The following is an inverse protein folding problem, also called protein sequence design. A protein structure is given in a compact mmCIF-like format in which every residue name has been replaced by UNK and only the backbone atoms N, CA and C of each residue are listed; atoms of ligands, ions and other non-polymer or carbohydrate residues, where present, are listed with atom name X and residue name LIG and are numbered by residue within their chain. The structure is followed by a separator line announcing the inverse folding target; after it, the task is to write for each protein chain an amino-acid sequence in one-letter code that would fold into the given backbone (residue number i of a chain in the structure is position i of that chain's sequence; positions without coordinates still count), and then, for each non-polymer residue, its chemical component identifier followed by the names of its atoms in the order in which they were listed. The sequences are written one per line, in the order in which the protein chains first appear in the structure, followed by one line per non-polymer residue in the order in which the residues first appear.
data_IF_697890746627
#
_entry.id   IF_697890746627
#
_cell.length_a   1.000
_cell.length_b   1.000
_cell.length_c   1.000
_cell.angle_alpha   90.00
_cell.angle_beta   90.00
_cell.angle_gamma   90.00
#
_symmetry.space_group_name_H-M   'P 1'
#
loop_
_entity.id
_entity.type
_entity.pdbx_description
1 polymer ?
#
# COMPACT_ATOMS: atom_id res chain seq x y z
N UNK A 1 19.81 -0.18 -2.62
CA UNK A 1 19.56 0.76 -3.66
C UNK A 1 18.50 0.91 -4.97
N UNK A 2 19.21 0.23 -5.84
CA UNK A 2 18.07 0.14 -7.53
C UNK A 2 17.53 -1.12 -6.74
N UNK A 3 16.88 -1.81 -5.97
CA UNK A 3 16.34 -2.60 -5.89
C UNK A 3 14.80 -1.82 -4.88
N UNK A 4 15.41 -1.44 -3.83
CA UNK A 4 14.29 -0.55 -3.32
C UNK A 4 14.01 0.84 -3.74
N UNK A 5 14.33 1.27 -4.67
CA UNK A 5 13.70 2.36 -5.56
C UNK A 5 12.71 1.74 -6.96
N UNK A 6 12.43 0.32 -6.91
CA UNK A 6 11.98 -1.10 -7.78
C UNK A 6 10.82 -1.46 -6.85
N UNK A 7 10.99 -1.52 -5.81
CA UNK A 7 10.21 -1.70 -4.26
C UNK A 7 8.89 -0.80 -3.82
N UNK A 8 10.08 0.58 -3.89
CA UNK A 8 9.02 1.43 -3.73
C UNK A 8 7.86 2.02 -5.25
N UNK A 9 8.25 2.17 -6.21
CA UNK A 9 7.49 2.43 -7.40
C UNK A 9 6.23 0.81 -7.15
N UNK A 10 6.75 -0.31 -7.11
CA UNK A 10 5.24 -1.41 -6.85
C UNK A 10 4.61 -0.45 -5.62
N UNK A 11 5.32 0.08 -4.44
CA UNK A 11 4.37 0.53 -3.57
C UNK A 11 3.18 1.63 -4.24
N UNK A 12 3.97 2.84 -4.78
CA UNK A 12 3.75 3.48 -5.28
C UNK A 12 2.49 3.28 -6.08
N UNK A 13 2.84 2.59 -7.37
CA UNK A 13 1.66 2.27 -7.92
C UNK A 13 0.50 1.33 -7.84
N UNK A 14 0.72 0.44 -6.76
CA UNK A 14 -0.08 -0.10 -6.36
C UNK A 14 -1.57 0.76 -5.48
N UNK A 15 -1.03 1.74 -4.61
CA UNK A 15 -1.52 2.79 -3.66
C UNK A 15 -2.82 3.81 -4.87
N UNK A 16 -1.92 4.14 -5.97
CA UNK A 16 -2.20 4.82 -6.85
C UNK A 16 -3.52 3.81 -7.61
N UNK A 17 -3.76 2.56 -8.15
CA UNK A 17 -4.48 2.16 -8.38
C UNK A 17 -5.45 2.08 -7.70
N UNK A 18 -5.38 1.57 -6.14
CA UNK A 18 -6.50 1.50 -5.13
C UNK A 18 -7.28 2.67 -5.44
N UNK A 19 -6.41 3.52 -4.78
CA UNK A 19 -7.08 5.37 -4.77
C UNK A 19 -8.19 5.25 -6.29
N UNK A 20 -7.61 5.01 -7.34
CA UNK A 20 -8.23 5.21 -8.71
C UNK A 20 -9.39 4.40 -8.73
N UNK A 21 -9.45 3.03 -7.83
CA UNK A 21 -10.49 1.97 -8.30
C UNK A 21 -11.87 2.48 -6.68
N UNK A 22 -11.42 3.32 -6.00
CA UNK A 22 -12.56 4.05 -5.07
C UNK A 22 -12.95 5.29 -5.53
N UNK A 23 -12.31 5.90 -6.43
CA UNK A 23 -12.64 7.68 -6.46
C UNK A 23 -13.72 8.08 -6.73
N UNK A 24 -15.09 7.05 -6.99
CA UNK A 24 -16.36 7.00 -7.16
C UNK A 24 -17.04 5.91 -7.08
N UNK A 25 -16.38 5.42 -5.27
CA UNK A 25 -17.42 4.17 -5.08
C UNK A 25 -17.52 5.28 -3.16
N UNK A 26 -18.32 4.30 -2.91
CA UNK A 26 -18.76 3.83 -1.67
C UNK A 26 -18.29 2.80 -0.78
N UNK A 27 -18.16 3.09 0.46
CA UNK A 27 -17.86 1.56 1.36
C UNK A 27 -18.84 0.32 0.76
N UNK A 28 -20.40 1.05 0.70
CA UNK A 28 -20.79 -0.40 0.67
C UNK A 28 -21.12 -0.99 -0.81
N UNK A 29 -20.49 -0.61 -1.84
CA UNK A 29 -19.71 -0.96 -3.37
C UNK A 29 -18.85 -2.10 -2.92
N UNK A 30 -18.17 -2.36 -2.32
CA UNK A 30 -17.19 -3.48 -2.06
C UNK A 30 -18.23 -4.35 -1.12
N UNK A 31 -19.39 -4.58 -0.62
CA UNK A 31 -20.46 -5.40 -0.65
C UNK A 31 -20.79 -5.98 -1.50
N UNK A 32 -21.32 -5.16 -2.67
CA UNK A 32 -21.74 -5.82 -3.62
C UNK A 32 -21.25 -5.86 -4.82
N UNK A 33 -19.82 -5.71 -4.92
CA UNK A 33 -18.87 -6.10 -5.79
C UNK A 33 -17.40 -6.48 -5.50
N UNK A 34 -17.75 -8.15 -5.57
CA UNK A 34 -16.37 -8.74 -5.39
C UNK A 34 -15.55 -8.77 -5.93
N UNK A 35 -15.19 -8.18 -7.14
CA UNK A 35 -14.69 -8.14 -8.05
C UNK A 35 -13.62 -6.76 -7.32
N UNK A 36 -13.92 -5.45 -6.98
CA UNK A 36 -13.31 -4.47 -6.42
C UNK A 36 -12.89 -5.21 -5.25
N UNK A 37 -13.49 -5.75 -4.48
CA UNK A 37 -12.91 -6.31 -2.94
C UNK A 37 -11.71 -7.32 -3.61
N UNK A 38 -11.92 -7.90 -4.33
CA UNK A 38 -10.47 -8.95 -4.31
C UNK A 38 -9.04 -8.18 -5.40
N UNK A 39 -9.44 -7.18 -5.81
CA UNK A 39 -8.45 -6.21 -6.56
C UNK A 39 -8.07 -5.34 -5.34
N UNK A 40 -8.99 -4.64 -4.32
CA UNK A 40 -8.06 -3.95 -3.06
C UNK A 40 -7.44 -5.05 -2.37
N UNK A 41 -7.67 -6.14 -1.93
CA UNK A 41 -6.84 -6.87 -1.50
C UNK A 41 -5.35 -6.95 -1.93
N UNK A 42 -5.51 -7.50 -3.07
CA UNK A 42 -4.65 -7.53 -4.25
C UNK A 42 -3.36 -6.45 -4.13
N UNK A 43 -3.70 -5.25 -4.14
CA UNK A 43 -3.12 -4.42 -4.08
C UNK A 43 -2.33 -3.58 -2.92
N UNK A 44 -3.46 -3.52 -1.92
CA UNK A 44 -2.63 -4.31 0.01
C UNK A 44 -1.39 -5.23 -0.50
N UNK A 45 -1.46 -6.39 -0.82
CA UNK A 45 -0.70 -7.01 -0.39
C UNK A 45 0.51 -7.28 -1.62
N UNK A 46 0.62 -6.86 -2.28
CA UNK A 46 1.84 -6.28 -3.20
C UNK A 46 2.57 -5.17 -2.56
N UNK A 47 1.67 -4.42 -2.05
CA UNK A 47 2.11 -3.61 -1.18
C UNK A 47 2.85 -3.74 0.03
N UNK A 48 2.43 -4.82 0.83
CA UNK A 48 2.97 -5.44 1.68
C UNK A 48 4.23 -6.17 1.84
N UNK A 49 4.73 -6.96 0.54
CA UNK A 49 5.13 -7.77 -0.12
C UNK A 49 6.44 -6.66 -0.51
N UNK A 50 5.72 -5.73 -1.00
CA UNK A 50 7.25 -4.62 -1.68
C UNK A 50 7.98 -4.43 -0.26
N UNK A 51 7.24 -3.42 0.83
CA UNK A 51 7.67 -3.27 1.68
C UNK A 51 8.54 -4.13 2.38
N UNK A 52 8.47 -5.53 2.85
CA UNK A 52 9.03 -6.38 3.26
C UNK A 52 10.22 -6.50 2.99
N UNK A 53 10.57 -6.39 1.69
CA UNK A 53 11.78 -6.35 0.89
C UNK A 53 12.92 -4.90 1.00
N UNK A 54 12.20 -4.14 1.41
CA UNK A 54 13.29 -2.87 1.42
C UNK A 54 13.82 -3.00 2.64
N UNK A 55 15.19 -2.48 2.05
CA UNK A 55 16.09 -3.02 2.84
C UNK A 55 16.26 -1.65 3.78
N UNK A 56 16.90 -2.26 5.93
CA UNK A 56 16.87 -2.07 6.55
C UNK A 56 17.22 -0.39 6.63
N UNK A 57 18.26 0.12 6.01
CA UNK A 57 18.97 1.13 5.82
C UNK A 57 17.72 1.90 5.18
N UNK A 58 16.87 1.63 4.51
CA UNK A 58 15.89 2.76 3.53
C UNK A 58 15.06 2.61 4.42
N UNK A 59 14.25 1.74 5.04
CA UNK A 59 13.31 1.79 5.97
C UNK A 59 13.68 3.24 7.23
N UNK A 60 14.72 3.08 7.59
CA UNK A 60 15.14 4.02 8.70
C UNK A 60 15.50 5.04 7.91
N UNK A 61 15.84 5.26 6.99
CA UNK A 61 15.62 6.55 6.55
C UNK A 61 14.98 7.74 6.62
N UNK A 62 13.68 6.34 5.49
CA UNK A 62 12.59 7.11 5.41
C UNK A 62 11.52 6.42 6.05
N UNK A 63 11.54 6.88 8.02
CA UNK A 63 10.93 6.46 8.95
C UNK A 63 9.52 6.72 9.21
N UNK A 64 9.21 7.95 8.25
CA UNK A 64 7.69 8.40 7.96
C UNK A 64 6.73 7.41 7.50
N UNK A 65 7.31 6.86 6.65
CA UNK A 65 6.56 5.72 6.07
C UNK A 65 6.35 4.26 6.87
N UNK A 66 4.85 4.21 7.08
CA UNK A 66 4.73 3.69 8.14
C UNK A 66 4.94 1.76 8.15
N UNK A 67 6.54 1.38 7.57
CA UNK A 67 6.78 0.26 6.99
C UNK A 67 6.17 -1.29 7.80
N UNK A 68 6.00 -1.22 9.34
CA UNK A 68 5.10 -2.21 9.89
C UNK A 68 3.85 -2.51 9.48
N UNK A 69 3.29 -1.26 9.82
CA UNK A 69 1.74 -1.60 9.27
C UNK A 69 1.95 -2.13 7.80
N UNK A 70 2.56 -1.19 6.60
CA UNK A 70 2.41 -2.46 5.65
C UNK A 70 2.45 -3.38 5.52
N UNK A 71 3.87 -4.15 6.33
CA UNK A 71 4.16 -4.85 5.76
C UNK A 71 2.87 -5.99 7.00
N UNK A 72 2.41 -5.68 7.68
CA UNK A 72 1.46 -6.00 8.95
C UNK A 72 -0.02 -6.37 8.03
N UNK A 73 -0.30 -5.52 6.78
CA UNK A 73 -1.45 -5.24 6.47
C UNK A 73 -2.27 -7.10 6.07
N UNK A 74 -1.73 -7.53 5.80
CA UNK A 74 -2.07 -9.53 5.51
C UNK A 74 -2.39 -10.10 6.48
N UNK A 75 -2.05 -9.61 7.45
CA UNK A 75 -2.57 -10.38 8.98
C UNK A 75 -3.59 -9.76 8.76
N UNK A 76 -3.84 -8.45 9.20
CA UNK A 76 -4.94 -7.36 9.34
C UNK A 76 -6.03 -7.91 8.64
N UNK A 77 -6.05 -8.16 7.34
CA UNK A 77 -7.03 -8.41 6.74
C UNK A 77 -7.63 -9.80 6.65
N UNK A 78 -6.86 -10.96 7.15
CA UNK A 78 -6.99 -12.17 7.34
C UNK A 78 -7.75 -12.38 8.86
N UNK A 79 -8.23 -11.82 9.52
CA UNK A 79 -8.51 -11.93 11.15
C UNK A 79 -9.42 -12.62 11.03
N UNK A 80 -10.63 -12.96 10.73
CA UNK A 80 -11.43 -13.96 10.22
C UNK A 80 -11.16 -14.93 9.43
N UNK A 81 -11.35 -16.21 9.57
CA UNK A 81 -10.05 -17.23 8.87
C UNK A 81 -10.93 -17.55 7.31
N UNK A 82 -11.94 -16.75 7.18
CA UNK A 82 -12.07 -16.75 5.79
C UNK A 82 -12.91 -15.54 5.10
N UNK A 83 -12.97 -14.71 5.99
CA UNK A 83 -13.84 -13.52 5.64
C UNK A 83 -12.72 -11.86 6.02
N UNK A 84 -12.18 -11.43 4.94
CA UNK A 84 -11.67 -10.23 4.62
C UNK A 84 -12.45 -9.03 5.13
N UNK A 85 -12.23 -8.10 6.01
CA UNK A 85 -12.83 -7.45 6.93
C UNK A 85 -12.86 -6.01 5.89
N UNK A 86 -14.08 -5.62 5.03
CA UNK A 86 -14.19 -4.72 3.87
C UNK A 86 -13.89 -3.53 4.39
N UNK A 87 -14.06 -3.14 6.11
CA UNK A 87 -14.39 -1.81 6.25
C UNK A 87 -13.12 -1.66 6.77
N UNK A 88 -11.82 -2.27 6.99
CA UNK A 88 -10.70 -2.42 6.97
C UNK A 88 -9.83 -1.82 5.93
N UNK A 89 -10.10 -2.41 4.80
CA UNK A 89 -9.88 -2.22 3.44
C UNK A 89 -10.03 -0.96 3.05
N UNK A 90 -11.60 -0.65 3.35
CA UNK A 90 -12.13 0.78 2.74
C UNK A 90 -11.86 1.68 3.83
N UNK A 91 -11.06 1.96 5.04
CA UNK A 91 -10.27 3.10 5.53
C UNK A 91 -9.27 2.86 5.18
N UNK A 92 -8.16 1.58 5.09
CA UNK A 92 -6.86 1.97 4.38
C UNK A 92 -6.73 2.16 3.25
N UNK A 93 -7.56 2.56 2.41
CA UNK A 93 -7.96 2.85 0.69
C UNK A 93 -8.27 4.42 1.01
N UNK A 94 -8.58 4.96 1.63
CA UNK A 94 -9.84 6.05 1.83
C UNK A 94 -8.79 6.95 2.62
N UNK A 95 -8.10 6.82 3.71
CA UNK A 95 -7.85 7.18 4.96
C UNK A 95 -5.76 7.10 4.91
N UNK A 96 -5.76 5.99 4.48
CA UNK A 96 -3.81 5.99 4.78
C UNK A 96 -3.19 5.71 3.57
N UNK A 97 -3.79 5.62 2.52
CA UNK A 97 -3.01 5.57 0.98
C UNK A 97 -2.65 7.13 0.91
N UNK A 98 -2.97 8.58 1.02
CA UNK A 98 -3.09 9.25 0.51
C UNK A 98 -1.74 9.82 1.09
N UNK A 99 -1.88 9.40 2.36
CA UNK A 99 -0.86 9.88 3.08
C UNK A 99 0.65 9.32 2.77
N UNK A 100 0.64 7.77 2.65
CA UNK A 100 1.21 6.98 2.13
C UNK A 100 1.72 7.25 0.97
N UNK A 101 1.04 7.44 -0.17
CA UNK A 101 1.86 8.04 -1.57
C UNK A 101 2.53 8.93 -1.50
N UNK A 102 2.44 10.28 -0.65
CA UNK A 102 3.19 10.95 -0.46
C UNK A 102 4.39 11.11 -0.11
N UNK A 103 4.71 10.40 1.07
CA UNK A 103 5.89 10.03 1.73
C UNK A 103 6.98 9.00 0.72
N UNK A 104 6.25 8.12 -0.17
CA UNK A 104 6.65 7.17 -1.35
C UNK A 104 7.17 8.13 -2.17
N UNK A 105 6.34 8.74 -2.74
CA UNK A 105 6.83 9.90 -3.66
C UNK A 105 8.03 10.51 -3.09
N UNK A 106 8.38 11.12 -1.92
CA UNK A 106 9.29 12.17 -2.00
C UNK A 106 10.53 10.77 -1.85
N UNK A 107 10.29 9.61 -0.95
CA UNK A 107 11.16 8.71 -1.34
C UNK A 107 12.04 8.56 -2.66
N UNK A 108 10.85 8.22 -3.45
CA UNK A 108 11.43 8.00 -4.71
C UNK A 108 12.40 9.13 -5.46
N UNK A 109 11.99 10.38 -5.52
CA UNK A 109 12.78 11.38 -5.87
C UNK A 109 13.99 11.83 -5.15
N UNK A 110 14.12 11.16 -4.18
CA UNK A 110 15.38 11.38 -3.35
C UNK A 110 16.41 10.56 -3.45
N UNK A 111 15.37 9.35 -4.03
CA UNK A 111 16.90 8.04 -4.46
C UNK A 111 16.99 8.28 -5.61
N UNK A 112 16.35 8.93 -6.86
CA UNK A 112 16.53 9.17 -8.01
C UNK A 112 17.82 10.26 -8.25
N UNK A 113 17.76 10.92 -7.24
CA UNK A 113 18.75 12.41 -7.29
C UNK A 113 19.97 11.86 -6.62
N UNK A 114 19.90 10.89 -6.27
CA UNK A 114 21.17 9.55 -5.68
C UNK A 114 21.84 8.88 -6.44
N UNK A 115 21.40 8.30 -7.33
CA UNK A 115 21.62 7.73 -8.80
C UNK A 115 22.22 8.49 -10.12
N UNK A 116 22.35 9.38 -9.38
CA UNK A 116 22.65 10.52 -10.64
C UNK A 116 24.08 11.14 -10.09
#
# INVERSE_FOLDING_TARGET
MKDDLTRLKHIRDAARQALEFVSNKERQDLNENKMLSLALVRLIEIMGEAAKHISESCQNKYSRIPWRQIMGMRNRLIHAYFDVDLDIIWKVVTQDLDSLLLEVELAIEDLKDQDT
#
